data_IF_861114411879
#
_entry.id   IF_861114411879
#
_cell.length_a   1.000
_cell.length_b   1.000
_cell.length_c   1.000
_cell.angle_alpha   90.00
_cell.angle_beta   90.00
_cell.angle_gamma   90.00
#
_symmetry.space_group_name_H-M   'P 1'
#
loop_
_entity.id
_entity.type
_entity.pdbx_description
1 polymer ?
#
# COMPACT_ATOMS: atom_id res chain seq x y z
N UNK A 1 17.90 -4.57 -20.93
CA UNK A 1 18.94 -4.70 -22.22
C UNK A 1 19.28 -3.02 -22.83
N UNK A 2 18.59 -2.26 -22.51
CA UNK A 2 18.93 -0.70 -22.71
C UNK A 2 20.40 -0.54 -21.91
N UNK A 3 20.14 -0.84 -21.05
CA UNK A 3 21.73 -0.54 -19.76
C UNK A 3 22.71 -1.38 -20.35
N UNK A 4 23.57 -1.10 -20.24
CA UNK A 4 25.29 -2.35 -20.47
C UNK A 4 25.36 -2.90 -19.28
N UNK A 5 25.67 -4.41 -19.43
CA UNK A 5 25.07 -5.28 -18.48
C UNK A 5 26.51 -5.84 -18.07
N UNK A 6 28.00 -5.57 -19.06
CA UNK A 6 29.25 -5.83 -18.61
C UNK A 6 29.79 -5.59 -17.36
N UNK A 7 29.31 -4.07 -17.38
CA UNK A 7 29.86 -3.86 -15.44
C UNK A 7 29.53 -3.96 -14.64
N UNK A 8 28.02 -4.80 -14.74
CA UNK A 8 27.50 -5.36 -13.57
C UNK A 8 28.05 -7.04 -13.22
N UNK A 9 28.50 -7.41 -14.52
CA UNK A 9 28.69 -8.58 -14.18
C UNK A 9 29.95 -9.21 -13.22
N UNK A 10 30.54 -8.38 -12.82
CA UNK A 10 31.75 -8.81 -11.76
C UNK A 10 31.56 -8.31 -10.75
N UNK A 11 30.64 -7.25 -10.44
CA UNK A 11 30.30 -6.37 -9.24
C UNK A 11 29.73 -7.89 -8.07
N UNK A 12 30.29 -7.41 -6.85
CA UNK A 12 29.79 -7.87 -5.63
C UNK A 12 28.06 -8.23 -5.12
N UNK A 13 28.00 -8.90 -4.88
CA UNK A 13 26.25 -8.71 -3.90
C UNK A 13 26.27 -7.39 -3.30
N UNK A 14 26.77 -6.90 -2.83
CA UNK A 14 26.94 -5.34 -2.12
C UNK A 14 26.30 -4.41 -2.92
N UNK A 15 27.82 -4.40 -4.03
CA UNK A 15 27.61 -3.65 -5.48
C UNK A 15 26.11 -3.57 -6.03
N UNK A 16 25.61 -5.07 -6.53
CA UNK A 16 24.83 -5.06 -7.16
C UNK A 16 23.34 -4.21 -6.77
N UNK A 17 23.17 -4.63 -4.94
CA UNK A 17 22.03 -3.72 -4.49
C UNK A 17 22.36 -2.69 -4.66
N UNK A 18 23.49 -1.94 -4.25
CA UNK A 18 23.18 -0.08 -4.84
C UNK A 18 23.20 0.06 -5.71
N UNK A 19 23.73 -0.77 -7.17
CA UNK A 19 23.17 -0.58 -8.40
C UNK A 19 21.52 -0.66 -8.86
N UNK A 20 21.00 -1.57 -8.14
CA UNK A 20 19.49 -1.66 -8.23
C UNK A 20 19.05 -0.89 -7.57
N UNK A 21 19.57 -0.11 -6.68
CA UNK A 21 18.49 1.49 -6.39
C UNK A 21 18.90 2.52 -7.21
N UNK A 22 19.66 2.68 -7.84
CA UNK A 22 20.08 3.64 -9.12
C UNK A 22 19.18 3.80 -10.32
N UNK A 23 18.87 4.84 -10.86
CA UNK A 23 18.03 5.50 -11.92
C UNK A 23 19.35 5.37 -13.43
N UNK A 24 19.39 5.02 -14.67
CA UNK A 24 17.91 4.22 -14.91
C UNK A 24 18.04 2.57 -14.12
N UNK A 25 16.60 2.01 -13.78
CA UNK A 25 16.72 0.78 -13.64
C UNK A 25 17.32 -0.29 -14.23
N UNK A 26 18.71 -0.91 -14.05
CA UNK A 26 19.04 -1.90 -15.17
C UNK A 26 17.62 -3.22 -14.83
N UNK A 27 17.12 -3.51 -13.54
CA UNK A 27 16.31 -4.48 -13.16
C UNK A 27 15.09 -4.17 -12.66
N UNK A 28 14.05 -5.00 -13.37
CA UNK A 28 12.56 -4.27 -12.98
C UNK A 28 12.05 -5.63 -12.48
N UNK A 29 11.19 -5.52 -11.79
CA UNK A 29 9.84 -6.63 -11.57
C UNK A 29 8.40 -5.91 -12.20
N UNK A 30 8.03 -7.36 -12.86
CA UNK A 30 7.06 -8.06 -13.53
C UNK A 30 5.87 -8.30 -13.08
N UNK A 31 5.02 -7.68 -12.24
CA UNK A 31 3.98 -8.54 -11.48
C UNK A 31 2.96 -9.09 -12.43
N UNK A 32 2.82 -10.63 -12.88
CA UNK A 32 1.93 -11.09 -13.62
C UNK A 32 0.36 -10.83 -13.26
N UNK A 33 -0.31 -10.45 -12.15
CA UNK A 33 -1.04 -10.13 -11.40
C UNK A 33 -1.63 -8.90 -11.29
N UNK A 34 -0.98 -8.27 -12.09
CA UNK A 34 -1.13 -6.59 -12.18
C UNK A 34 -1.67 -6.34 -13.75
N UNK A 35 -1.63 -7.46 -14.52
CA UNK A 35 -2.11 -7.18 -16.11
C UNK A 35 -1.12 -6.64 -16.28
N UNK A 36 0.33 -7.12 -16.73
CA UNK A 36 1.14 -6.65 -17.34
C UNK A 36 1.22 -6.68 -18.71
N UNK A 37 1.45 -5.68 -19.74
CA UNK A 37 1.52 -5.57 -21.21
C UNK A 37 2.72 -6.00 -21.20
N UNK A 38 2.49 -7.24 -21.72
CA UNK A 38 3.63 -7.80 -22.64
C UNK A 38 3.56 -8.22 -23.88
N UNK A 39 4.50 -7.48 -25.17
CA UNK A 39 3.69 -7.18 -25.93
C UNK A 39 5.11 -8.01 -27.18
N UNK A 40 4.95 -8.07 -28.55
CA UNK A 40 6.24 -8.98 -29.33
C UNK A 40 6.97 -7.84 -29.40
N UNK A 41 7.83 -7.77 -29.40
CA UNK A 41 9.67 -7.29 -29.65
C UNK A 41 9.80 -6.48 -30.80
N UNK A 42 8.62 -6.67 -31.67
CA UNK A 42 9.15 -5.71 -33.38
C UNK A 42 8.10 -4.35 -32.61
N UNK A 43 7.26 -4.47 -31.61
CA UNK A 43 6.43 -3.06 -31.23
C UNK A 43 7.27 -2.52 -30.47
N UNK A 44 8.12 -3.13 -29.43
CA UNK A 44 9.24 -2.21 -28.28
C UNK A 44 10.54 -1.74 -29.53
N UNK A 45 10.58 -2.59 -30.34
CA UNK A 45 11.62 -1.58 -31.10
C UNK A 45 11.57 -0.72 -31.91
N UNK A 46 9.95 -0.07 -32.41
CA UNK A 46 9.58 0.96 -32.55
C UNK A 46 9.76 2.31 -31.88
N UNK A 47 9.82 2.17 -30.42
CA UNK A 47 10.09 3.32 -29.57
C UNK A 47 11.17 3.88 -28.69
N UNK A 48 11.82 4.62 -28.59
CA UNK A 48 12.82 5.09 -27.18
C UNK A 48 13.14 3.74 -26.32
N UNK A 49 14.02 3.37 -26.09
CA UNK A 49 15.13 3.69 -26.47
C UNK A 49 15.91 2.52 -27.47
N UNK A 50 14.95 1.84 -27.50
CA UNK A 50 15.16 0.38 -28.65
C UNK A 50 14.82 1.02 -30.25
N UNK A 51 14.75 2.04 -30.72
CA UNK A 51 14.33 2.64 -31.77
C UNK A 51 15.49 3.17 -32.51
N UNK A 52 16.66 3.60 -31.47
CA UNK A 52 17.85 4.12 -32.06
C UNK A 52 19.22 3.09 -31.23
N UNK A 53 18.80 1.68 -30.67
CA UNK A 53 20.11 1.12 -30.73
C UNK A 53 19.59 -0.24 -31.49
N UNK A 54 21.29 -0.42 -32.02
CA UNK A 54 21.93 -1.64 -32.96
C UNK A 54 21.13 -3.08 -31.93
N UNK A 55 20.38 -3.57 -32.72
CA UNK A 55 19.85 -4.94 -32.78
C UNK A 55 20.74 -6.18 -32.29
N UNK A 56 21.92 -6.22 -33.12
CA UNK A 56 22.98 -6.25 -32.76
C UNK A 56 23.58 -6.52 -31.47
N UNK A 57 23.71 -5.59 -30.63
CA UNK A 57 23.88 -5.47 -29.69
C UNK A 57 22.59 -5.65 -28.55
N UNK A 58 21.61 -5.16 -28.48
CA UNK A 58 20.57 -5.78 -28.33
C UNK A 58 21.24 -7.42 -27.43
N UNK A 59 20.77 -7.90 -28.96
CA UNK A 59 20.94 -9.46 -28.86
C UNK A 59 22.49 -10.07 -28.03
N UNK A 60 23.55 -9.29 -28.70
CA UNK A 60 24.26 -9.88 -27.41
C UNK A 60 24.36 -9.64 -25.90
N UNK A 61 23.76 -8.77 -25.49
CA UNK A 61 23.31 -8.19 -24.05
C UNK A 61 22.48 -9.36 -23.19
N UNK A 62 21.25 -9.85 -24.08
CA UNK A 62 20.79 -10.91 -23.67
C UNK A 62 21.31 -12.03 -24.16
N UNK A 63 22.47 -12.33 -24.44
CA UNK A 63 23.05 -13.63 -24.96
C UNK A 63 23.71 -14.02 -23.69
N UNK A 64 24.81 -12.50 -23.49
CA UNK A 64 25.54 -12.48 -22.01
C UNK A 64 24.40 -13.05 -20.79
N UNK A 65 23.55 -12.51 -20.76
CA UNK A 65 22.59 -12.88 -19.61
C UNK A 65 21.92 -14.22 -19.49
N UNK A 66 21.97 -14.48 -20.70
CA UNK A 66 21.40 -15.97 -21.09
C UNK A 66 22.50 -16.98 -20.52
N UNK A 67 23.67 -16.88 -21.07
CA UNK A 67 24.99 -17.75 -21.07
C UNK A 67 25.79 -17.57 -19.49
N UNK A 68 25.31 -16.28 -18.62
CA UNK A 68 25.85 -16.44 -17.29
C UNK A 68 24.55 -16.62 -16.19
N UNK A 69 24.97 -17.90 -15.96
CA UNK A 69 23.83 -18.38 -14.64
C UNK A 69 24.82 -17.82 -13.61
N UNK A 70 25.89 -18.06 -13.44
CA UNK A 70 26.38 -17.25 -11.77
C UNK A 70 25.39 -15.53 -11.72
N UNK A 71 25.48 -15.09 -12.76
CA UNK A 71 25.42 -13.79 -12.51
C UNK A 71 23.67 -13.31 -12.10
N UNK A 72 22.98 -14.36 -12.99
CA UNK A 72 21.14 -15.15 -12.24
C UNK A 72 21.01 -15.28 -11.06
N UNK A 73 22.66 -16.15 -10.70
CA UNK A 73 22.46 -16.52 -9.01
C UNK A 73 22.63 -15.78 -8.01
N UNK A 74 23.67 -14.72 -8.39
CA UNK A 74 23.69 -13.42 -8.05
C UNK A 74 23.17 -12.64 -7.69
N UNK A 75 22.15 -12.11 -8.66
CA UNK A 75 20.77 -11.37 -8.79
C UNK A 75 19.80 -12.03 -7.86
N UNK A 76 19.78 -12.99 -7.90
CA UNK A 76 18.11 -13.79 -6.91
C UNK A 76 19.33 -13.71 -5.32
N UNK A 77 20.39 -14.30 -5.30
CA UNK A 77 20.96 -13.71 -3.96
C UNK A 77 20.65 -12.25 -3.10
N UNK A 78 20.79 -11.06 -4.10
CA UNK A 78 20.96 -9.80 -3.83
C UNK A 78 19.41 -9.51 -3.25
N UNK A 79 18.68 -9.94 -4.03
CA UNK A 79 17.24 -9.75 -3.91
C UNK A 79 16.57 -10.33 -2.76
N UNK A 80 17.02 -11.72 -2.38
CA UNK A 80 16.76 -12.20 -0.74
C UNK A 80 17.29 -11.27 0.39
N UNK A 81 18.51 -11.00 0.15
CA UNK A 81 19.07 -10.47 1.31
C UNK A 81 18.05 -9.35 1.02
N UNK A 82 18.15 -8.22 -0.04
CA UNK A 82 17.10 -6.97 0.46
C UNK A 82 15.85 -7.52 0.95
N UNK A 83 14.90 -8.16 0.78
CA UNK A 83 14.11 -8.53 1.50
C UNK A 83 14.10 -8.82 2.85
N UNK A 84 15.22 -9.87 3.00
CA UNK A 84 15.50 -10.47 4.87
C UNK A 84 15.93 -9.08 5.50
N UNK A 85 17.14 -7.81 4.60
CA UNK A 85 17.12 -6.59 5.38
C UNK A 85 16.16 -5.63 5.88
N UNK A 86 15.05 -5.85 4.42
CA UNK A 86 13.63 -5.01 4.84
C UNK A 86 12.81 -5.81 6.20
N UNK A 87 13.02 -7.07 5.91
CA UNK A 87 12.43 -7.44 7.02
C UNK A 87 12.18 -7.10 8.20
N UNK A 88 14.26 -7.13 8.24
CA UNK A 88 14.21 -7.46 9.94
C UNK A 88 14.31 -5.23 10.51
N UNK A 89 14.40 -4.69 9.23
CA UNK A 89 14.30 -3.19 9.86
C UNK A 89 12.68 -2.62 10.00
N UNK A 90 11.69 -3.46 9.97
CA UNK A 90 10.47 -3.47 10.17
C UNK A 90 10.46 -2.67 11.45
N UNK A 91 9.19 -1.75 11.61
CA UNK A 91 9.10 -1.13 12.67
C UNK A 91 8.70 -2.03 13.82
N UNK A 92 9.03 -1.96 15.30
CA UNK A 92 8.29 -2.95 16.38
C UNK A 92 6.86 -1.61 16.47
N UNK A 93 6.17 -1.44 15.94
CA UNK A 93 5.14 -0.67 16.27
C UNK A 93 4.04 -1.36 15.90
N UNK A 94 2.81 -1.68 16.58
CA UNK A 94 1.52 -2.61 16.13
C UNK A 94 1.14 -2.21 14.75
N UNK A 95 1.12 -2.61 13.63
CA UNK A 95 0.53 -3.03 12.92
C UNK A 95 -1.25 -2.84 13.23
N UNK A 96 -1.81 -2.00 12.42
CA UNK A 96 -2.94 -2.09 12.00
C UNK A 96 -3.90 -2.91 11.54
N UNK A 97 -4.57 -3.80 11.65
CA UNK A 97 -5.25 -4.45 10.89
C UNK A 97 -6.03 -4.18 9.42
N UNK A 98 -5.90 -2.74 9.14
CA UNK A 98 -6.34 -2.20 7.83
C UNK A 98 -4.65 -2.22 6.90
N UNK A 99 -3.71 -1.89 7.94
CA UNK A 99 -2.33 -2.16 7.35
C UNK A 99 -1.32 -3.00 6.98
N UNK A 100 -2.45 -4.46 7.85
CA UNK A 100 -1.93 -6.16 7.52
C UNK A 100 -2.30 -6.66 6.90
N UNK A 101 -3.18 -6.34 5.87
CA UNK A 101 -4.11 -7.13 4.63
C UNK A 101 -2.65 -8.15 4.04
N UNK A 102 -1.68 -7.89 3.61
CA UNK A 102 -0.79 -8.44 2.88
C UNK A 102 0.49 -9.05 3.63
N UNK A 103 -0.42 -9.21 5.08
CA UNK A 103 1.33 -9.68 5.81
C UNK A 103 0.68 -11.17 6.38
N UNK A 104 -0.82 -11.57 5.51
CA UNK A 104 -0.78 -13.25 5.26
C UNK A 104 -2.44 -13.25 4.86
N UNK A 105 -2.09 -14.15 4.07
CA UNK A 105 -3.85 -14.53 3.79
C UNK A 105 -4.46 -15.20 4.65
N UNK A 106 -5.97 -15.12 4.39
CA UNK A 106 -7.23 -15.97 5.38
C UNK A 106 -6.87 -17.51 5.33
N UNK A 107 -7.03 -18.09 6.34
CA UNK A 107 -7.29 -19.21 6.47
C UNK A 107 -8.32 -19.80 5.68
N UNK A 108 -8.24 -20.67 5.02
CA UNK A 108 -9.49 -22.04 4.16
C UNK A 108 -10.72 -21.89 5.19
N UNK A 109 -10.27 -22.22 6.10
CA UNK A 109 -11.68 -22.06 7.54
C UNK A 109 -12.08 -20.89 7.68
N UNK A 110 -11.51 -19.90 7.89
CA UNK A 110 -12.36 -18.32 7.80
C UNK A 110 -13.22 -18.10 6.38
N UNK A 111 -11.91 -18.41 5.27
CA UNK A 111 -12.99 -17.90 4.20
C UNK A 111 -14.21 -19.19 3.76
N UNK A 112 -14.28 -20.18 4.47
CA UNK A 112 -15.26 -21.02 4.25
C UNK A 112 -17.24 -20.44 5.38
N UNK A 113 -16.51 -19.50 6.42
CA UNK A 113 -17.02 -18.80 6.44
C UNK A 113 -17.89 -16.87 5.94
N UNK A 114 -17.11 -16.83 5.25
CA UNK A 114 -17.71 -15.63 4.55
C UNK A 114 -19.12 -15.76 3.70
N UNK A 115 -19.58 -16.66 3.36
CA UNK A 115 -20.81 -16.59 2.38
C UNK A 115 -22.14 -16.68 3.51
N UNK A 116 -21.62 -17.57 4.71
CA UNK A 116 -22.62 -17.72 5.89
C UNK A 116 -22.95 -16.22 6.56
N UNK A 117 -21.63 -15.66 6.99
CA UNK A 117 -21.02 -14.35 7.30
C UNK A 117 -22.09 -13.42 6.88
N UNK A 118 -21.73 -13.45 5.16
CA UNK A 118 -22.36 -12.04 4.39
C UNK A 118 -24.15 -11.97 4.39
N UNK A 119 -24.50 -13.37 4.25
CA UNK A 119 -25.48 -13.45 4.46
C UNK A 119 -26.81 -13.68 5.48
N UNK A 120 -25.78 -13.66 6.83
CA UNK A 120 -26.65 -13.40 7.87
C UNK A 120 -27.25 -12.38 8.73
N UNK A 121 -28.26 -12.17 9.73
CA UNK A 121 -29.18 -11.13 10.34
C UNK A 121 -27.77 -10.37 10.92
N UNK A 122 -27.85 -8.84 11.06
CA UNK A 122 -26.83 -8.22 12.03
C UNK A 122 -26.27 -8.68 13.06
N UNK A 123 -27.39 -9.02 13.55
CA UNK A 123 -27.51 -9.82 15.28
C UNK A 123 -26.68 -11.27 15.18
N UNK A 124 -26.80 -12.07 13.93
CA UNK A 124 -26.23 -13.25 13.86
C UNK A 124 -24.45 -13.00 13.42
N UNK A 125 -24.58 -11.72 12.55
CA UNK A 125 -23.29 -11.60 12.03
C UNK A 125 -22.06 -11.40 13.59
N UNK A 126 -22.94 -10.82 14.56
CA UNK A 126 -21.89 -10.05 15.37
C UNK A 126 -21.77 -11.63 16.41
N UNK A 127 -22.43 -12.76 16.54
CA UNK A 127 -22.32 -13.76 16.90
C UNK A 127 -21.17 -15.10 16.12
N UNK A 128 -21.13 -14.45 15.11
CA UNK A 128 -20.40 -15.60 14.21
C UNK A 128 -19.40 -15.29 14.07
N UNK A 129 -18.77 -13.89 14.58
CA UNK A 129 -17.72 -13.65 14.38
C UNK A 129 -16.79 -14.30 15.53
N UNK A 130 -17.08 -14.27 16.51
CA UNK A 130 -16.33 -15.88 17.52
C UNK A 130 -15.83 -17.03 16.55
N UNK A 131 -16.33 -17.59 15.70
CA UNK A 131 -15.91 -18.68 14.72
C UNK A 131 -14.55 -18.30 14.00
N UNK A 132 -14.20 -17.16 13.45
CA UNK A 132 -13.20 -16.52 12.98
C UNK A 132 -11.80 -16.72 13.81
N UNK A 133 -10.58 -17.45 13.28
CA UNK A 133 -9.58 -17.73 14.01
C UNK A 133 -8.76 -16.47 13.53
N UNK A 134 -9.16 -15.73 12.72
CA UNK A 134 -8.02 -14.53 12.12
C UNK A 134 -8.87 -13.21 13.19
N UNK A 135 -7.89 -12.78 13.62
CA UNK A 135 -8.21 -11.22 14.97
C UNK A 135 -8.58 -10.32 14.22
N UNK A 136 -8.15 -9.91 12.80
CA UNK A 136 -8.08 -9.33 11.69
C UNK A 136 -9.63 -9.14 11.31
N UNK A 137 -9.89 -10.18 10.77
CA UNK A 137 -11.01 -10.38 10.33
C UNK A 137 -12.29 -10.26 11.67
N UNK A 138 -12.58 -10.66 13.15
CA UNK A 138 -13.13 -10.26 13.67
C UNK A 138 -13.35 -8.17 14.00
N UNK A 139 -12.25 -7.46 13.96
CA UNK A 139 -12.13 -6.29 13.73
C UNK A 139 -12.48 -6.04 12.80
N UNK A 140 -12.47 -6.56 11.82
CA UNK A 140 -13.37 -5.58 10.19
C UNK A 140 -14.61 -5.79 10.86
N UNK A 141 -15.16 -7.27 10.99
CA UNK A 141 -16.39 -7.79 10.92
C UNK A 141 -17.54 -6.21 11.94
N UNK A 142 -16.16 -6.37 13.51
CA UNK A 142 -17.07 -5.45 14.31
C UNK A 142 -16.94 -3.97 13.70
N UNK A 143 -16.22 -3.54 12.91
CA UNK A 143 -16.25 -2.15 12.71
C UNK A 143 -17.70 -1.94 11.43
N UNK A 144 -17.23 -2.96 10.61
CA UNK A 144 -18.51 -3.02 9.67
C UNK A 144 -19.80 -2.76 10.34
N UNK A 145 -20.48 -3.71 11.67
CA UNK A 145 -21.78 -3.88 11.99
C UNK A 145 -21.83 -2.38 13.08
N UNK A 146 -20.58 -1.86 13.43
CA UNK A 146 -20.53 -0.64 13.52
C UNK A 146 -21.35 0.42 13.08
N UNK A 147 -20.20 0.60 11.86
CA UNK A 147 -21.25 1.13 10.47
C UNK A 147 -22.74 0.88 10.39
N UNK A 148 -23.30 0.18 9.87
CA UNK A 148 -24.40 0.14 9.30
C UNK A 148 -25.38 -0.74 10.44
N UNK A 149 -24.98 -1.10 11.70
CA UNK A 149 -26.36 -1.60 12.76
C UNK A 149 -25.57 -1.35 13.94
N UNK A 150 -25.13 -0.48 14.69
CA UNK A 150 -24.36 0.09 15.73
C UNK A 150 -25.73 -0.48 17.00
N UNK A 151 -26.86 -0.45 17.01
CA UNK A 151 -27.60 -1.06 17.84
C UNK A 151 -27.58 -1.86 18.13
N UNK A 152 -27.04 -3.21 17.18
CA UNK A 152 -27.22 -4.58 17.68
C UNK A 152 -25.52 -4.96 18.49
N UNK A 153 -24.38 -3.86 18.62
CA UNK A 153 -23.24 -4.17 19.47
C UNK A 153 -23.79 -3.81 20.91
N UNK A 154 -23.14 -4.56 21.80
CA UNK A 154 -23.33 -4.06 23.23
C UNK A 154 -22.42 -3.03 23.39
N UNK A 155 -22.96 -1.97 24.71
CA UNK A 155 -23.19 -1.01 24.74
C UNK A 155 -21.02 -0.58 25.03
N UNK A 156 -20.79 -1.59 25.76
CA UNK A 156 -19.07 -1.69 26.10
C UNK A 156 -18.32 -1.58 24.85
N UNK A 157 -19.01 -2.65 23.68
CA UNK A 157 -18.23 -2.74 22.23
C UNK A 157 -18.00 -1.54 21.57
N UNK A 158 -19.44 -1.57 21.66
CA UNK A 158 -19.45 0.34 21.07
C UNK A 158 -18.35 1.34 21.46
N UNK A 159 -18.77 1.94 22.52
CA UNK A 159 -17.95 2.88 23.75
C UNK A 159 -16.66 2.17 23.15
N UNK A 160 -15.88 1.15 23.45
CA UNK A 160 -14.43 1.13 22.91
C UNK A 160 -14.07 1.59 21.06
N UNK A 161 -14.88 0.76 20.23
CA UNK A 161 -14.78 1.03 19.24
C UNK A 161 -14.69 2.51 18.83
N UNK A 162 -15.67 3.38 18.91
CA UNK A 162 -16.19 4.57 19.12
C UNK A 162 -14.65 5.59 19.59
N UNK A 163 -14.07 4.78 20.88
CA UNK A 163 -12.92 5.36 21.58
C UNK A 163 -11.66 5.21 20.58
N UNK A 164 -11.68 3.96 20.02
CA UNK A 164 -10.08 3.49 19.44
C UNK A 164 -10.68 4.74 17.95
N UNK A 165 -11.69 5.03 17.02
CA UNK A 165 -11.77 5.75 16.07
C UNK A 165 -11.61 7.40 16.45
N UNK A 166 -11.80 7.78 17.91
CA UNK A 166 -11.55 9.44 18.06
C UNK A 166 -10.40 9.30 18.94
N UNK A 167 -9.70 8.31 19.53
CA UNK A 167 -7.79 8.48 19.10
C UNK A 167 -6.99 8.72 17.85
N UNK A 168 -7.93 8.17 16.55
CA UNK A 168 -7.04 7.98 15.96
C UNK A 168 -7.21 9.33 14.83
N UNK A 169 -8.36 9.80 14.83
CA UNK A 169 -8.69 10.74 13.92
C UNK A 169 -8.34 12.22 15.02
N UNK A 170 -8.27 12.48 16.24
CA UNK A 170 -7.91 13.34 16.85
C UNK A 170 -6.85 13.24 17.57
N UNK A 171 -6.11 12.32 17.13
CA UNK A 171 -4.24 12.41 17.12
C UNK A 171 -3.41 13.24 16.81
N UNK A 172 -2.79 14.15 17.92
CA UNK A 172 -2.11 15.04 17.63
C UNK A 172 -0.61 14.49 17.16
N UNK A 173 -0.40 13.24 17.06
CA UNK A 173 0.83 13.05 16.50
C UNK A 173 1.12 12.95 14.86
N UNK A 174 2.55 12.88 14.47
CA UNK A 174 2.62 12.52 12.62
C UNK A 174 1.99 11.05 12.76
N UNK A 175 0.67 11.39 12.46
CA UNK A 175 -0.01 9.87 11.67
C UNK A 175 0.42 9.37 10.24
N UNK A 176 0.66 8.00 10.03
CA UNK A 176 0.33 7.96 8.65
C UNK A 176 -1.08 8.38 7.87
N UNK A 177 -2.60 8.43 8.37
CA UNK A 177 -3.61 9.23 8.13
C UNK A 177 -3.92 10.50 8.35
N UNK A 178 -4.42 10.91 7.73
CA UNK A 178 -5.17 12.36 8.13
C UNK A 178 -5.55 12.33 9.41
N UNK A 179 -5.54 13.44 9.98
CA UNK A 179 -6.17 13.31 11.68
C UNK A 179 -7.18 15.23 11.49
N UNK A 180 -7.65 15.16 12.26
CA UNK A 180 -8.59 16.56 12.42
C UNK A 180 -7.33 17.70 12.55
N UNK A 181 -6.20 17.65 13.79
CA UNK A 181 -5.65 18.76 13.75
C UNK A 181 -5.00 18.77 12.00
N UNK A 182 -4.55 17.66 11.72
CA UNK A 182 -3.75 17.81 10.25
C UNK A 182 -4.55 18.67 9.31
N UNK A 183 -5.68 17.97 9.13
CA UNK A 183 -6.41 18.77 8.41
C UNK A 183 -6.82 20.54 8.31
N UNK A 184 -7.06 21.00 9.93
CA UNK A 184 -7.14 22.44 10.16
C UNK A 184 -5.67 22.90 9.78
N UNK A 185 -4.67 22.13 10.05
CA UNK A 185 -3.37 22.89 8.98
C UNK A 185 -2.94 23.04 8.13
N UNK A 186 -3.68 22.50 7.09
CA UNK A 186 -3.37 22.11 5.62
C UNK A 186 -5.28 23.25 5.71
N UNK A 187 -6.43 23.27 5.95
CA UNK A 187 -7.08 24.06 5.16
C UNK A 187 -6.60 25.28 5.56
N UNK A 188 -6.06 25.49 6.70
CA UNK A 188 -5.63 27.12 6.80
C UNK A 188 -3.92 27.41 5.86
N UNK A 189 -3.59 26.41 5.19
CA UNK A 189 -2.32 27.00 4.81
C UNK A 189 -3.18 26.94 3.04
N UNK A 190 -3.83 26.34 2.75
CA UNK A 190 -4.89 26.57 1.58
C UNK A 190 -5.53 27.79 1.27
N UNK A 191 -5.80 28.04 2.27
CA UNK A 191 -6.98 29.02 2.60
C UNK A 191 -6.24 30.67 1.80
N UNK A 192 -5.12 30.93 2.97
CA UNK A 192 -4.01 31.46 2.20
C UNK A 192 -3.47 31.67 0.82
N UNK A 193 -3.37 30.64 0.53
CA UNK A 193 -3.06 30.57 -1.09
C UNK A 193 -3.61 30.99 -2.10
N UNK A 194 -5.05 30.31 -1.79
CA UNK A 194 -6.83 30.59 -2.57
C UNK A 194 -6.88 31.83 -2.49
N UNK A 195 -6.99 32.41 -1.22
CA UNK A 195 -7.12 33.79 -0.50
C UNK A 195 -6.31 34.75 -1.86
N UNK A 196 -4.75 34.73 -1.99
CA UNK A 196 -4.19 35.59 -2.51
C UNK A 196 -4.63 34.79 -4.75
N UNK A 197 -4.73 33.85 -4.53
CA UNK A 197 -5.09 33.43 -6.17
C UNK A 197 -6.44 34.13 -6.82
N UNK A 198 -7.02 34.56 -5.93
CA UNK A 198 -9.11 34.77 -5.76
C UNK A 198 -9.28 33.55 -6.25
N UNK A 199 -9.41 32.70 -5.61
CA UNK A 199 -9.74 31.46 -6.17
C UNK A 199 -11.13 31.18 -4.97
N UNK A 200 -12.02 31.91 -5.42
CA UNK A 200 -13.61 32.02 -4.47
C UNK A 200 -14.52 30.19 -4.48
N UNK A 201 -14.70 29.53 -6.03
CA UNK A 201 -14.84 27.88 -5.47
C UNK A 201 -14.29 27.23 -4.59
N UNK A 202 -12.79 27.69 -4.84
CA UNK A 202 -11.88 26.52 -3.70
C UNK A 202 -12.33 27.03 -2.38
N UNK A 203 -12.25 28.11 -2.17
CA UNK A 203 -12.46 28.59 -0.75
C UNK A 203 -13.69 28.55 -0.15
N UNK A 204 -14.91 27.93 -0.97
CA UNK A 204 -16.12 27.86 -0.39
C UNK A 204 -16.26 26.05 -0.07
N UNK A 205 -15.15 25.14 -0.80
CA UNK A 205 -15.00 24.57 -0.81
C UNK A 205 -14.46 24.08 0.48
N UNK A 206 -13.30 24.92 0.89
CA UNK A 206 -12.69 24.52 1.77
C UNK A 206 -13.36 25.02 3.19
N UNK A 207 -14.52 26.03 3.52
CA UNK A 207 -14.80 25.90 4.62
C UNK A 207 -16.27 24.93 4.72
N UNK A 208 -16.85 24.55 3.26
CA UNK A 208 -17.62 22.79 3.51
C UNK A 208 -16.53 22.10 4.25
N UNK A 209 -15.36 22.14 4.26
CA UNK A 209 -14.26 20.73 4.59
C UNK A 209 -14.19 20.97 6.21
N UNK A 210 -13.99 22.34 6.60
CA UNK A 210 -14.09 22.88 7.71
C UNK A 210 -15.19 22.50 8.63
N UNK A 211 -16.52 23.10 8.29
CA UNK A 211 -17.48 22.15 9.03
C UNK A 211 -18.03 21.03 9.00
N UNK A 212 -17.82 20.34 8.04
CA UNK A 212 -17.53 18.94 8.17
C UNK A 212 -16.53 18.27 9.09
N UNK A 213 -15.08 19.30 9.78
CA UNK A 213 -13.99 18.23 10.16
C UNK A 213 -14.76 18.68 11.71
N UNK A 214 -15.12 19.84 11.81
CA UNK A 214 -16.16 20.50 13.15
C UNK A 214 -16.86 19.29 13.60
N UNK A 215 -18.12 18.80 12.89
CA UNK A 215 -18.75 18.00 12.97
C UNK A 215 -18.69 16.62 13.47
N UNK A 216 -17.47 16.36 12.73
CA UNK A 216 -16.77 14.77 13.46
C UNK A 216 -15.92 14.74 14.47
N UNK A 217 -15.56 16.11 14.98
CA UNK A 217 -14.35 16.73 16.60
C UNK A 217 -15.54 16.20 17.26
N UNK A 218 -17.00 17.53 17.32
CA UNK A 218 -17.89 17.32 18.40
C UNK A 218 -18.72 16.16 18.69
N UNK A 219 -18.46 15.06 17.52
CA UNK A 219 -19.28 13.73 17.47
C UNK A 219 -18.08 12.92 18.40
N UNK A 220 -16.88 12.80 18.22
CA UNK A 220 -15.51 12.21 19.06
C UNK A 220 -14.96 12.20 20.02
N UNK A 221 -14.91 13.92 20.48
CA UNK A 221 -14.92 14.48 21.67
C UNK A 221 -15.83 14.55 23.31
#
# INVERSE_FOLDING_TARGET
LRIDIEPLLNLSINELKVEMKKSPKFLRTIRSNKAPIIVDAKYGMQVEPYNVMDKSLINKRADIIRNNEKFSQNILHALREVAEEKEQSKTQEDIYAEESIYTKFTSNKDTALFPAWHAASWKDKLKLLDKFDDDRLVGFGKKIIFQEAPEVLPESMLKTIKREIAKRILSEKKEKWWTIPTLYTEIDTLREKYTNENDNEKLALLDEFNEHAMSIQKKYE
#
